data_IF_383161980576
#
_entry.id   IF_383161980576
#
_cell.length_a   1.000
_cell.length_b   1.000
_cell.length_c   1.000
_cell.angle_alpha   90.00
_cell.angle_beta   90.00
_cell.angle_gamma   90.00
#
_symmetry.space_group_name_H-M   'P 1'
#
loop_
_entity.id
_entity.type
_entity.pdbx_description
1 polymer ?
#
# COMPACT_ATOMS: atom_id res chain seq x y z
N UNK A 1 -5.61 39.79 10.07
CA UNK A 1 -5.62 38.32 10.67
C UNK A 1 -5.47 37.48 8.65
N UNK A 2 -4.51 37.19 8.23
CA UNK A 2 -4.12 36.53 7.07
C UNK A 2 -5.25 35.35 6.90
N UNK A 3 -6.75 35.37 5.57
CA UNK A 3 -7.55 34.87 5.30
C UNK A 3 -6.54 33.47 4.88
N UNK A 4 -6.41 32.51 5.59
CA UNK A 4 -5.63 31.70 5.48
C UNK A 4 -6.54 30.36 4.42
N UNK A 5 -6.25 30.03 3.08
CA UNK A 5 -6.72 29.71 1.77
C UNK A 5 -6.95 28.37 2.44
N UNK A 6 -7.97 27.26 2.68
CA UNK A 6 -8.07 26.07 3.24
C UNK A 6 -7.50 25.12 1.97
N UNK A 7 -7.12 24.82 1.94
CA UNK A 7 -6.17 23.51 0.73
C UNK A 7 -7.37 22.82 1.28
N UNK A 8 -7.89 21.90 0.26
CA UNK A 8 -9.07 21.03 0.52
C UNK A 8 -7.93 19.85 -0.27
N UNK A 9 -7.02 18.93 0.90
CA UNK A 9 -6.27 18.04 0.21
C UNK A 9 -7.37 16.81 0.15
N UNK A 10 -7.75 16.68 -1.84
CA UNK A 10 -8.64 15.53 -2.01
C UNK A 10 -8.33 14.28 -1.78
N UNK A 11 -7.38 14.02 -1.09
CA UNK A 11 -6.47 12.33 -1.02
C UNK A 11 -5.39 13.05 -0.46
N UNK A 12 -5.00 11.63 0.58
CA UNK A 12 -3.46 11.59 0.63
C UNK A 12 -3.11 10.26 0.01
N UNK A 13 -1.63 9.91 0.44
CA UNK A 13 -1.05 8.65 -0.59
C UNK A 13 -0.70 7.78 0.52
N UNK A 14 -0.49 7.21 0.68
CA UNK A 14 -0.40 5.86 1.39
C UNK A 14 0.31 4.39 0.81
N UNK A 15 1.53 4.24 1.67
CA UNK A 15 2.70 3.13 1.14
C UNK A 15 3.56 2.26 2.31
N UNK A 16 3.11 1.20 2.47
CA UNK A 16 3.45 0.19 3.48
C UNK A 16 4.51 -0.46 2.95
N UNK A 17 6.13 -0.81 3.52
CA UNK A 17 6.95 -0.97 3.12
C UNK A 17 7.79 -2.01 4.20
N UNK A 18 8.90 -2.44 4.26
CA UNK A 18 9.33 -3.20 5.37
C UNK A 18 11.05 -3.86 4.50
N UNK A 19 12.18 -4.17 5.32
CA UNK A 19 13.44 -4.28 5.11
C UNK A 19 13.76 -4.46 4.06
N UNK A 20 12.99 -5.87 3.36
CA UNK A 20 14.10 -6.24 1.98
C UNK A 20 13.39 -5.80 0.96
N UNK A 21 12.25 -4.79 0.81
CA UNK A 21 12.04 -3.87 -0.47
C UNK A 21 12.45 -2.16 -0.30
N UNK A 22 13.54 -2.15 0.67
CA UNK A 22 13.93 -0.76 1.07
C UNK A 22 14.64 -0.44 -0.17
N UNK A 23 15.92 -0.70 -0.99
CA UNK A 23 16.65 -0.33 -1.76
C UNK A 23 15.87 -0.53 -3.24
N UNK A 24 15.77 -1.60 -3.61
CA UNK A 24 14.71 -1.81 -5.03
C UNK A 24 13.75 -1.31 -5.52
N UNK A 25 13.11 -1.41 -4.32
CA UNK A 25 11.28 -0.76 -4.78
C UNK A 25 11.57 0.30 -4.21
N UNK A 26 10.95 0.35 -2.36
CA UNK A 26 10.67 1.91 -1.63
C UNK A 26 11.19 3.66 -2.35
N UNK A 27 12.32 3.12 -2.38
CA UNK A 27 13.50 4.62 -2.39
C UNK A 27 13.20 4.93 -3.78
N UNK A 28 12.87 3.74 -5.31
CA UNK A 28 12.41 4.65 -7.03
C UNK A 28 11.39 5.32 -6.35
N UNK A 29 9.97 4.21 -5.73
CA UNK A 29 8.79 4.77 -5.94
C UNK A 29 8.68 6.04 -4.94
N UNK A 30 9.33 6.30 -3.60
CA UNK A 30 9.01 7.49 -2.76
C UNK A 30 9.75 9.08 -4.16
N UNK A 31 10.86 8.29 -4.87
CA UNK A 31 11.35 9.55 -5.38
C UNK A 31 10.34 9.78 -6.80
N UNK A 32 9.33 8.90 -6.72
CA UNK A 32 8.16 8.98 -8.02
C UNK A 32 7.13 9.74 -7.50
N UNK A 33 6.62 9.60 -5.99
CA UNK A 33 5.90 9.87 -5.56
C UNK A 33 5.78 11.54 -5.38
N UNK A 34 7.12 11.88 -4.70
CA UNK A 34 7.22 12.93 -4.29
C UNK A 34 7.14 14.08 -5.78
N UNK A 35 7.83 13.37 -6.96
CA UNK A 35 7.96 14.32 -7.86
C UNK A 35 7.27 14.31 -8.33
N UNK A 36 5.59 13.20 -8.75
CA UNK A 36 4.35 13.05 -9.36
C UNK A 36 3.37 13.84 -8.47
N UNK A 37 3.62 13.59 -7.35
CA UNK A 37 2.09 14.63 -6.18
C UNK A 37 2.97 15.60 -4.99
N UNK A 38 3.74 16.48 -5.89
CA UNK A 38 4.34 17.50 -4.86
C UNK A 38 3.85 17.97 -3.58
N UNK A 39 1.86 17.90 -4.26
CA UNK A 39 1.21 18.48 -3.65
C UNK A 39 0.10 17.65 -2.55
N UNK A 40 0.75 16.94 -2.83
CA UNK A 40 0.18 15.73 -1.72
C UNK A 40 0.41 14.91 -0.46
N UNK A 41 0.01 14.72 0.82
CA UNK A 41 0.44 14.38 1.84
C UNK A 41 0.63 12.57 0.79
N UNK A 42 2.02 12.22 1.70
CA UNK A 42 2.44 10.74 1.62
C UNK A 42 2.74 10.25 2.45
N UNK A 43 2.25 9.14 3.04
CA UNK A 43 2.04 8.12 4.64
C UNK A 43 3.07 6.78 4.59
N UNK A 44 3.92 7.03 5.01
CA UNK A 44 4.78 5.71 4.86
C UNK A 44 4.56 4.86 5.92
N UNK A 45 3.87 3.77 6.33
CA UNK A 45 4.44 2.55 7.21
C UNK A 45 5.26 1.96 7.27
N UNK A 46 6.69 1.99 7.59
CA UNK A 46 7.29 1.36 8.07
C UNK A 46 7.12 -0.32 8.66
N UNK A 47 7.29 -1.38 8.24
CA UNK A 47 6.66 -2.66 8.91
C UNK A 47 7.78 -3.13 9.11
N UNK A 48 7.25 -3.73 10.46
CA UNK A 48 8.96 -4.20 11.64
C UNK A 48 9.31 -5.67 11.06
N UNK A 49 10.72 -6.13 11.45
CA UNK A 49 11.38 -7.47 10.89
C UNK A 49 11.51 -7.97 12.07
N UNK A 50 11.31 -9.42 12.18
CA UNK A 50 11.73 -10.41 12.95
C UNK A 50 12.69 -10.11 13.21
N UNK A 51 14.05 -10.03 12.57
CA UNK A 51 15.65 -10.15 13.41
C UNK A 51 15.60 -8.25 13.82
N UNK A 52 15.67 -8.02 14.99
CA UNK A 52 15.48 -6.92 15.81
C UNK A 52 17.24 -6.11 15.04
N UNK A 53 18.18 -6.40 15.07
CA UNK A 53 19.33 -5.87 14.88
C UNK A 53 19.21 -5.42 13.23
N UNK A 54 19.15 -6.05 11.99
CA UNK A 54 18.27 -5.60 11.11
C UNK A 54 17.32 -4.67 10.71
N UNK A 55 16.45 -4.81 11.59
CA UNK A 55 15.38 -3.87 11.59
C UNK A 55 15.70 -2.46 12.52
N UNK A 56 16.66 -2.29 13.70
CA UNK A 56 17.37 -1.34 14.36
C UNK A 56 18.13 -0.63 12.97
N UNK A 57 19.20 -1.26 12.09
CA UNK A 57 19.58 -0.63 11.08
C UNK A 57 18.76 -0.31 10.02
N UNK A 58 18.20 -0.85 9.70
CA UNK A 58 16.89 -0.54 8.38
C UNK A 58 16.42 0.84 8.95
N UNK A 59 15.81 1.02 10.23
CA UNK A 59 14.98 1.97 10.84
C UNK A 59 15.51 3.33 10.65
N UNK A 60 17.12 3.47 11.22
CA UNK A 60 18.28 4.43 10.50
C UNK A 60 18.01 4.88 9.51
N UNK A 61 18.36 3.70 8.47
CA UNK A 61 18.31 4.36 7.24
C UNK A 61 17.57 4.69 6.29
N UNK A 62 16.29 3.96 6.85
CA UNK A 62 14.91 4.54 6.07
C UNK A 62 14.38 5.49 6.70
N UNK A 63 14.34 6.32 7.65
CA UNK A 63 13.94 7.48 8.46
C UNK A 63 15.02 8.42 8.20
N UNK A 64 16.14 8.26 8.12
CA UNK A 64 16.74 9.26 7.12
C UNK A 64 16.67 9.71 5.33
N UNK A 65 16.36 8.32 4.92
CA UNK A 65 15.86 8.67 3.50
C UNK A 65 14.61 9.35 3.69
N UNK A 66 13.83 9.16 4.36
CA UNK A 66 12.29 10.07 4.09
C UNK A 66 12.59 11.13 5.06
N UNK A 67 13.06 11.79 5.84
CA UNK A 67 13.52 13.28 6.14
C UNK A 67 13.63 14.11 5.05
N UNK A 68 14.39 13.55 3.93
CA UNK A 68 14.67 14.67 2.76
C UNK A 68 13.19 15.03 2.20
N UNK A 69 12.07 14.88 2.42
CA UNK A 69 11.05 15.07 1.77
C UNK A 69 9.84 15.71 2.97
N UNK A 70 9.65 16.74 2.85
CA UNK A 70 8.74 17.35 3.96
C UNK A 70 7.09 17.06 3.78
N UNK A 71 6.99 16.53 2.15
CA UNK A 71 5.53 16.13 1.98
C UNK A 71 5.27 14.78 2.41
N UNK A 72 6.26 14.08 3.08
CA UNK A 72 6.42 12.50 3.30
C UNK A 72 6.35 12.46 5.09
N UNK A 73 5.86 11.59 5.42
CA UNK A 73 5.33 11.59 7.01
C UNK A 73 5.66 10.19 7.19
N UNK A 74 5.82 9.60 8.22
CA UNK A 74 6.27 7.74 8.35
C UNK A 74 5.80 7.38 10.00
N UNK A 75 5.36 6.43 9.85
CA UNK A 75 5.30 5.10 11.27
C UNK A 75 6.50 4.44 11.06
N UNK A 76 7.43 4.15 12.28
CA UNK A 76 8.12 3.03 12.52
C UNK A 76 7.56 2.45 13.13
N UNK A 77 7.80 1.07 12.63
CA UNK A 77 7.21 -0.53 13.88
C UNK A 77 9.06 -0.90 14.04
N UNK A 78 9.24 -1.36 15.26
CA UNK A 78 10.40 -2.18 16.22
C UNK A 78 9.66 -3.97 15.36
N UNK A 79 8.26 -4.20 15.52
CA UNK A 79 8.37 -5.54 14.92
C UNK A 79 7.04 -5.51 13.90
N UNK A 80 6.93 -6.53 13.40
CA UNK A 80 5.91 -6.62 12.32
C UNK A 80 4.64 -6.62 13.02
N UNK A 81 4.12 -5.48 12.15
CA UNK A 81 2.52 -5.76 12.10
C UNK A 81 1.31 -6.49 10.79
N UNK A 82 0.07 -6.21 11.48
CA UNK A 82 -0.48 -6.64 10.05
C UNK A 82 -0.26 -6.07 8.85
N UNK A 83 -0.42 -6.11 7.65
CA UNK A 83 -0.66 -5.40 6.24
C UNK A 83 -2.02 -4.68 6.90
N UNK A 84 -2.82 -5.12 7.12
CA UNK A 84 -4.61 -4.65 6.97
C UNK A 84 -4.45 -3.79 8.45
N UNK A 85 -3.71 -3.85 9.48
CA UNK A 85 -3.45 -3.02 10.41
C UNK A 85 -2.66 -1.50 9.99
N UNK A 86 -2.03 -1.45 9.15
CA UNK A 86 -1.17 -1.00 8.00
C UNK A 86 -1.72 -0.01 7.80
N UNK A 87 -2.82 -0.35 6.80
CA UNK A 87 -4.10 0.01 5.53
C UNK A 87 -5.00 1.01 7.07
N UNK A 88 -5.33 0.50 8.31
CA UNK A 88 -6.17 0.89 8.80
C UNK A 88 -5.27 2.30 9.52
N UNK A 89 -4.36 2.51 9.65
CA UNK A 89 -3.36 3.47 10.30
C UNK A 89 -3.28 4.57 9.45
N UNK A 90 -3.10 4.25 7.76
CA UNK A 90 -2.88 5.04 6.68
C UNK A 90 -4.32 5.66 6.89
N UNK A 91 -4.99 4.94 6.78
CA UNK A 91 -6.42 6.12 7.04
C UNK A 91 -6.78 7.04 7.94
N UNK A 92 -6.55 6.43 8.86
CA UNK A 92 -6.62 7.00 10.22
C UNK A 92 -5.93 8.34 10.47
N UNK A 93 -4.57 8.13 9.91
CA UNK A 93 -3.63 9.55 10.13
C UNK A 93 -3.78 10.09 8.75
N UNK A 94 -4.38 9.72 7.78
CA UNK A 94 -4.38 10.78 6.27
C UNK A 94 -5.52 12.02 6.85
N UNK A 95 -4.94 12.98 6.56
CA UNK A 95 -5.50 14.35 6.49
C UNK A 95 -6.70 14.54 5.86
N UNK A 96 -6.40 13.83 4.43
CA UNK A 96 -7.80 13.55 3.57
C UNK A 96 -8.71 12.95 3.46
N UNK A 97 -9.58 13.22 3.07
CA UNK A 97 -11.35 12.13 3.14
C UNK A 97 -10.84 11.21 2.78
N UNK A 98 -9.93 10.41 1.87
CA UNK A 98 -9.41 9.59 1.31
C UNK A 98 -8.41 9.17 0.79
N UNK A 99 -8.22 7.77 0.63
CA UNK A 99 -6.49 7.44 0.93
C UNK A 99 -6.70 6.71 -0.52
N UNK A 100 -5.54 6.83 -1.16
CA UNK A 100 -4.65 6.56 -2.36
C UNK A 100 -3.81 5.46 -1.61
N UNK A 101 -4.18 4.19 -1.61
CA UNK A 101 -2.95 2.83 -1.12
C UNK A 101 -2.27 2.23 -2.12
N UNK A 102 -1.01 2.63 -2.19
CA UNK A 102 0.46 2.08 -2.99
C UNK A 102 1.28 1.34 -2.50
N UNK A 103 1.42 -0.17 -2.89
CA UNK A 103 2.12 -1.00 -2.56
C UNK A 103 4.10 -0.55 -3.28
N UNK A 104 4.69 -0.74 -2.51
CA UNK A 104 5.81 -0.08 -2.75
C UNK A 104 6.58 -0.65 -3.71
N UNK A 105 6.31 -2.10 -3.96
CA UNK A 105 6.96 -2.59 -5.51
C UNK A 105 5.72 -2.77 -6.84
N UNK A 106 5.91 -1.17 -7.25
CA UNK A 106 5.54 -0.25 -7.77
C UNK A 106 5.95 0.80 -8.43
N UNK A 107 5.54 1.21 -9.80
CA UNK A 107 6.50 2.12 -10.66
C UNK A 107 5.12 3.26 -11.43
N UNK A 108 5.55 4.50 -11.04
CA UNK A 108 4.37 5.37 -11.72
C UNK A 108 5.14 6.68 -12.30
N UNK A 109 4.45 7.08 -13.25
CA UNK A 109 4.74 8.94 -14.10
C UNK A 109 3.56 9.59 -13.31
N UNK A 110 3.72 10.65 -14.37
CA UNK A 110 3.22 11.75 -14.57
C UNK A 110 1.35 11.29 -15.03
N UNK A 111 1.55 10.34 -15.90
CA UNK A 111 0.25 10.35 -16.75
C UNK A 111 -0.21 9.48 -15.91
N UNK A 112 0.11 8.70 -14.27
CA UNK A 112 -0.98 7.88 -13.63
C UNK A 112 -2.02 8.84 -13.20
N UNK A 113 -1.02 9.94 -12.49
CA UNK A 113 -1.51 11.28 -12.13
C UNK A 113 -3.10 11.52 -12.54
N UNK A 114 -2.65 11.91 -13.67
CA UNK A 114 -3.63 13.17 -14.52
C UNK A 114 -4.54 11.26 -14.90
N UNK A 115 -4.65 10.37 -15.29
CA UNK A 115 -5.74 9.71 -15.35
C UNK A 115 -6.72 9.22 -13.77
N UNK A 116 -5.77 9.23 -13.07
CA UNK A 116 -6.38 8.62 -11.11
C UNK A 116 -7.01 10.27 -11.13
N UNK A 117 -6.67 11.19 -11.37
CA UNK A 117 -7.08 12.26 -10.50
C UNK A 117 -8.80 12.45 -11.64
N UNK A 118 -8.41 12.22 -13.04
CA UNK A 118 -10.06 12.11 -13.47
C UNK A 118 -10.97 11.24 -12.97
N UNK A 119 -10.49 10.14 -12.94
CA UNK A 119 -11.17 9.01 -12.18
C UNK A 119 -12.02 9.53 -11.25
N UNK A 120 -10.86 10.57 -10.53
CA UNK A 120 -11.47 10.64 -8.39
C UNK A 120 -12.46 11.62 -8.86
N UNK A 121 -12.61 12.41 -9.84
CA UNK A 121 -13.70 13.38 -10.44
C UNK A 121 -15.06 12.90 -10.36
N UNK A 122 -15.32 11.69 -10.77
CA UNK A 122 -16.57 10.77 -10.99
C UNK A 122 -16.82 9.93 -9.65
N UNK A 123 -15.61 9.50 -8.69
CA UNK A 123 -15.67 8.19 -7.78
C UNK A 123 -15.37 8.84 -6.50
N UNK A 124 -16.05 8.70 -5.24
CA UNK A 124 -16.14 9.25 -4.20
C UNK A 124 -15.47 8.48 -3.51
N UNK A 125 -15.73 7.31 -3.78
CA UNK A 125 -15.91 6.18 -2.30
C UNK A 125 -14.73 5.45 -1.98
N UNK A 126 -14.58 4.33 -3.06
CA UNK A 126 -13.46 2.91 -3.04
C UNK A 126 -13.76 2.92 -4.59
N UNK A 127 -12.51 1.93 -5.05
CA UNK A 127 -11.99 1.09 -6.03
C UNK A 127 -10.77 0.77 -6.12
N UNK A 128 -10.67 -0.29 -6.95
CA UNK A 128 -9.04 -0.70 -7.11
C UNK A 128 -8.55 -0.16 -8.65
N UNK A 129 -7.57 -0.16 -9.09
CA UNK A 129 -6.82 0.63 -10.38
C UNK A 129 -5.90 -0.93 -11.04
N UNK A 130 -6.17 -0.83 -11.82
CA UNK A 130 -5.75 -2.12 -12.80
C UNK A 130 -6.45 -3.59 -12.63
N UNK A 131 -7.41 -3.79 -11.86
CA UNK A 131 -7.38 -4.98 -11.07
C UNK A 131 -6.66 -5.90 -10.27
N UNK A 132 -6.20 -4.48 -9.24
CA UNK A 132 -5.05 -5.08 -8.25
C UNK A 132 -5.25 -3.84 -6.72
N UNK A 133 -5.00 -4.70 -5.92
CA UNK A 133 -5.33 -4.30 -4.47
C UNK A 133 -4.02 -3.89 -4.40
N UNK A 134 -2.89 -3.66 -5.37
CA UNK A 134 -1.62 -3.06 -5.17
C UNK A 134 -2.02 -1.41 -5.04
N UNK A 135 -2.88 -1.11 -5.88
CA UNK A 135 -3.31 0.68 -5.68
C UNK A 135 -5.18 0.45 -5.90
N UNK A 136 -5.25 1.24 -4.80
CA UNK A 136 -6.83 1.40 -4.46
C UNK A 136 -6.89 2.68 -3.61
N UNK A 137 -8.32 3.46 -4.32
CA UNK A 137 -8.59 4.16 -3.46
C UNK A 137 -9.69 3.71 -2.22
N UNK A 138 -9.49 4.25 -1.30
CA UNK A 138 -10.20 3.95 -0.23
C UNK A 138 -10.87 5.30 0.87
N UNK A 139 -12.27 5.42 1.04
CA UNK A 139 -12.69 6.69 1.75
C UNK A 139 -12.61 6.52 3.35
N UNK A 140 -12.60 7.35 4.29
CA UNK A 140 -12.92 7.09 5.37
C UNK A 140 -14.59 7.03 5.90
N UNK A 141 -15.71 7.59 4.68
CA UNK A 141 -16.74 7.09 5.04
C UNK A 141 -17.12 5.42 4.63
N UNK A 142 -16.62 5.73 3.65
CA UNK A 142 -16.48 4.08 2.63
C UNK A 142 -16.05 2.24 3.93
N UNK A 143 -14.92 3.17 4.82
CA UNK A 143 -14.63 2.47 6.05
C UNK A 143 -15.65 2.26 7.16
N UNK A 144 -16.11 3.42 7.05
CA UNK A 144 -17.34 3.41 8.14
C UNK A 144 -18.36 2.13 7.97
N UNK A 145 -18.53 2.51 6.76
CA UNK A 145 -19.95 2.13 6.40
C UNK A 145 -19.69 0.14 6.15
N UNK A 146 -18.38 -0.04 5.74
CA UNK A 146 -17.99 -1.80 5.59
C UNK A 146 -16.85 -1.89 7.13
N UNK A 147 -16.43 -1.46 7.56
CA UNK A 147 -15.78 -2.11 8.27
C UNK A 147 -14.14 -1.14 8.59
N UNK A 148 -13.12 -1.77 9.77
CA UNK A 148 -12.10 -2.07 9.95
C UNK A 148 -11.52 -2.75 8.76
N UNK A 149 -10.19 -3.10 8.30
CA UNK A 149 -9.86 -4.15 7.39
C UNK A 149 -9.18 -4.82 9.01
N UNK A 150 -9.39 -6.13 8.52
CA UNK A 150 -9.28 -7.34 9.46
C UNK A 150 -7.93 -7.76 9.88
N UNK A 151 -7.42 -6.66 11.44
CA UNK A 151 -5.93 -7.09 11.32
C UNK A 151 -5.59 -8.02 12.49
N UNK A 152 -6.94 -9.63 12.41
CA UNK A 152 -6.07 -11.03 12.96
C UNK A 152 -5.78 -11.50 11.88
N UNK A 153 -5.99 -11.01 10.52
CA UNK A 153 -4.89 -11.35 9.47
C UNK A 153 -3.34 -11.04 9.87
N UNK A 154 -2.95 -11.61 10.52
CA UNK A 154 -1.32 -11.27 11.17
C UNK A 154 -0.06 -11.37 10.09
N UNK A 155 -0.79 -12.07 8.62
CA UNK A 155 0.90 -12.08 7.73
C UNK A 155 0.52 -11.37 6.60
N UNK A 156 0.44 -11.68 5.44
CA UNK A 156 0.45 -11.64 4.27
C UNK A 156 -0.61 -11.90 3.56
N UNK A 157 -1.41 -11.41 2.78
CA UNK A 157 -2.60 -11.93 2.00
C UNK A 157 -3.93 -12.02 2.47
N UNK A 158 -5.37 -12.34 1.71
CA UNK A 158 -6.70 -12.24 2.13
C UNK A 158 -6.95 -11.25 3.01
N UNK A 159 -6.20 -10.34 3.00
CA UNK A 159 -7.06 -8.79 3.25
C UNK A 159 -7.87 -7.79 2.26
N UNK A 160 -7.18 -8.28 0.97
CA UNK A 160 -8.16 -8.57 0.01
C UNK A 160 -9.37 -8.60 -0.16
N UNK A 161 -9.47 -10.43 0.18
CA UNK A 161 -10.22 -11.25 0.01
C UNK A 161 -11.11 -11.00 1.56
N UNK A 162 -10.95 -10.86 2.00
CA UNK A 162 -12.00 -10.63 3.22
C UNK A 162 -12.42 -9.12 3.24
N UNK A 163 -11.83 -8.17 2.56
CA UNK A 163 -12.51 -6.68 2.26
C UNK A 163 -13.47 -6.95 1.25
N UNK A 164 -13.12 -7.08 0.08
CA UNK A 164 -14.01 -7.80 -0.86
C UNK A 164 -15.42 -8.87 -0.58
N UNK A 165 -15.33 -9.36 0.07
CA UNK A 165 -16.27 -10.60 0.83
C UNK A 165 -17.11 -9.47 1.86
N UNK A 166 -16.38 -8.67 2.77
CA UNK A 166 -17.39 -7.67 3.21
C UNK A 166 -18.45 -6.42 2.77
N UNK A 167 -17.52 -6.14 1.58
CA UNK A 167 -18.38 -5.05 0.50
C UNK A 167 -19.18 -6.00 -0.19
N UNK A 168 -19.34 -6.68 -0.40
CA UNK A 168 -20.46 -8.01 -1.08
C UNK A 168 -21.31 -7.93 -0.35
N UNK A 169 -21.03 -8.29 1.06
CA UNK A 169 -22.20 -8.49 2.10
C UNK A 169 -23.17 -7.25 1.91
N UNK A 170 -22.71 -6.57 1.89
CA UNK A 170 -22.78 -5.00 2.24
C UNK A 170 -23.88 -4.45 0.48
N UNK A 171 -24.11 -5.59 0.23
CA UNK A 171 -24.67 -4.81 -1.19
C UNK A 171 -24.15 -3.84 -2.23
N UNK A 172 -22.73 -4.08 -2.33
CA UNK A 172 -22.33 -3.07 -2.97
C UNK A 172 -20.87 -3.73 -4.02
N UNK A 173 -20.68 -2.77 -5.09
CA UNK A 173 -19.88 -3.14 -6.23
C UNK A 173 -18.25 -2.69 -5.47
N UNK A 174 -17.05 -3.84 -6.00
CA UNK A 174 -15.61 -3.18 -6.42
C UNK A 174 -15.74 -2.93 -7.87
N UNK A 175 -15.78 -1.55 -8.22
CA UNK A 175 -15.27 -0.70 -9.48
C UNK A 175 -13.78 -0.72 -9.67
N UNK A 176 -13.64 -0.98 -10.74
CA UNK A 176 -12.29 -1.31 -11.37
C UNK A 176 -12.10 -0.20 -12.49
N UNK A 177 -10.90 0.10 -11.99
CA UNK A 177 -10.51 1.62 -13.29
C UNK A 177 -8.79 1.45 -14.09
N UNK A 178 -8.99 1.68 -15.40
CA UNK A 178 -7.42 1.20 -15.58
C UNK A 178 -6.82 2.94 -15.57
N UNK A 179 -5.53 2.73 -15.25
CA UNK A 179 -4.51 4.03 -15.49
C UNK A 179 -3.43 2.86 -16.01
N UNK A 180 -2.99 3.83 -17.07
CA UNK A 180 -1.76 3.13 -17.62
C UNK A 180 -0.44 3.68 -17.51
N UNK A 181 -0.05 4.73 -16.46
CA UNK A 181 0.80 4.94 -15.97
C UNK A 181 1.35 4.68 -15.23
N UNK A 182 0.89 3.51 -14.30
CA UNK A 182 1.41 3.15 -12.95
C UNK A 182 1.78 1.41 -13.65
N UNK A 183 2.66 0.65 -13.13
CA UNK A 183 3.29 -0.62 -13.53
C UNK A 183 3.67 -1.10 -12.12
N UNK A 184 2.99 -2.61 -12.02
CA UNK A 184 3.64 -3.15 -10.42
C UNK A 184 4.81 -4.54 -11.26
N UNK A 185 5.65 -4.73 -10.58
CA UNK A 185 6.58 -5.25 -10.61
C UNK A 185 6.38 -6.83 -10.33
N UNK A 186 5.46 -6.75 -9.45
CA UNK A 186 5.41 -8.28 -8.60
C UNK A 186 6.46 -9.18 -7.65
N UNK A 187 6.79 -8.09 -6.87
CA UNK A 187 8.45 -8.75 -6.61
C UNK A 187 8.03 -9.53 -5.35
N UNK A 188 8.62 -11.05 -5.08
CA UNK A 188 8.73 -11.96 -4.46
C UNK A 188 8.68 -11.44 -2.86
N UNK A 189 7.93 -12.04 -2.40
CA UNK A 189 7.52 -12.13 -0.92
C UNK A 189 9.15 -12.45 -0.03
N UNK A 190 10.14 -11.98 0.14
CA UNK A 190 11.01 -12.32 1.23
C UNK A 190 10.83 -12.09 2.63
N UNK A 191 10.97 -13.16 3.54
CA UNK A 191 11.07 -12.95 5.19
C UNK A 191 9.95 -11.62 5.05
N UNK A 192 8.86 -11.84 4.94
CA UNK A 192 7.59 -11.34 5.07
C UNK A 192 7.33 -11.66 6.63
N UNK A 193 7.04 -10.81 7.29
CA UNK A 193 7.01 -11.64 9.42
C UNK A 193 5.69 -12.46 9.00
N UNK A 194 5.91 -13.36 9.87
CA UNK A 194 5.25 -14.58 10.03
C UNK A 194 4.72 -15.71 9.08
N UNK A 195 5.78 -15.45 8.17
CA UNK A 195 5.99 -16.82 7.04
C UNK A 195 5.92 -18.15 7.90
N UNK A 196 6.37 -18.36 8.76
CA UNK A 196 6.78 -19.46 9.61
C UNK A 196 6.31 -20.31 10.78
N UNK A 197 4.65 -19.49 10.97
CA UNK A 197 3.92 -19.74 12.03
C UNK A 197 2.29 -20.31 12.03
N UNK A 198 2.62 -21.41 10.77
CA UNK A 198 1.03 -22.06 10.67
C UNK A 198 1.95 -23.66 10.89
N UNK A 199 1.21 -24.09 12.38
CA UNK A 199 1.61 -25.56 12.47
C UNK A 199 1.22 -26.82 11.38
N UNK A 200 0.38 -25.88 10.23
CA UNK A 200 -0.25 -26.99 9.03
C UNK A 200 0.40 -26.97 7.71
N UNK A 201 1.22 -25.74 7.80
CA UNK A 201 2.03 -25.68 6.26
C UNK A 201 3.50 -24.80 6.54
N UNK A 202 4.29 -25.34 6.34
CA UNK A 202 5.82 -25.13 5.63
C UNK A 202 5.72 -23.62 4.71
N UNK A 203 5.31 -22.59 5.16
CA UNK A 203 5.42 -21.78 3.83
C UNK A 203 4.26 -21.60 3.09
N UNK A 204 3.41 -20.86 3.38
CA UNK A 204 2.05 -20.47 2.75
C UNK A 204 1.54 -20.44 1.36
N UNK A 205 0.46 -20.86 0.44
CA UNK A 205 0.59 -20.88 -0.48
C UNK A 205 0.42 -19.96 -1.11
N UNK A 206 1.56 -19.57 -2.39
CA UNK A 206 1.95 -18.74 -2.93
C UNK A 206 2.50 -17.58 -2.30
N UNK A 207 1.95 -16.09 -2.68
CA UNK A 207 2.22 -15.06 -1.72
C UNK A 207 1.84 -14.72 -0.52
N UNK A 208 0.39 -15.99 -0.17
CA UNK A 208 0.09 -15.40 0.79
C UNK A 208 0.59 -16.68 2.08
N UNK A 209 0.36 -15.71 3.15
CA UNK A 209 0.89 -16.14 4.46
C UNK A 209 0.01 -17.43 4.94
N UNK A 210 0.50 -18.69 5.45
CA UNK A 210 -0.45 -19.55 6.30
C UNK A 210 -0.99 -19.72 6.92
N UNK A 211 -0.76 -18.19 8.11
CA UNK A 211 -1.57 -17.86 9.33
C UNK A 211 -3.06 -17.32 8.79
N UNK A 212 -2.34 -16.33 7.52
CA UNK A 212 -3.75 -15.87 7.48
C UNK A 212 -4.97 -16.44 6.26
N UNK A 213 -4.37 -17.64 5.76
CA UNK A 213 -5.46 -18.81 5.04
C UNK A 213 -6.33 -19.23 6.10
N UNK A 214 -5.18 -19.48 6.70
CA UNK A 214 -6.45 -20.81 8.41
C UNK A 214 -6.85 -19.62 8.50
N UNK A 215 -6.75 -18.61 9.19
CA UNK A 215 -8.11 -17.74 9.65
C UNK A 215 -8.83 -17.68 8.58
N UNK A 216 -8.95 -17.21 7.45
CA UNK A 216 -9.70 -16.52 6.56
C UNK A 216 -10.62 -17.91 6.58
N UNK A 217 -10.29 -19.39 6.33
CA UNK A 217 -10.80 -20.52 6.54
C UNK A 217 -11.73 -20.43 7.69
N UNK A 218 -11.29 -20.59 8.72
CA UNK A 218 -11.87 -20.35 10.32
C UNK A 218 -13.19 -18.85 10.36
N UNK A 219 -12.96 -18.11 9.50
CA UNK A 219 -13.79 -17.12 9.64
C UNK A 219 -15.19 -17.45 8.68
N UNK A 220 -14.75 -17.65 7.37
CA UNK A 220 -16.07 -17.68 6.68
C UNK A 220 -16.60 -19.32 6.21
N UNK A 221 -17.74 -19.46 5.79
CA UNK A 221 -18.53 -20.64 5.34
C UNK A 221 -18.89 -20.33 4.05
N UNK A 222 -18.80 -21.52 3.65
CA UNK A 222 -19.78 -20.98 1.88
C UNK A 222 -21.52 -20.98 2.40
N UNK A 223 -21.83 -19.85 1.32
CA UNK A 223 -23.65 -19.92 1.55
C UNK A 223 -24.40 -21.39 0.45
N UNK A 224 -25.44 -21.54 1.64
CA UNK A 224 -26.03 -22.33 0.97
C UNK A 224 -26.32 -22.32 -0.49
N UNK A 225 -26.32 -21.48 -1.33
CA UNK A 225 -26.31 -21.69 -2.75
C UNK A 225 -25.03 -22.33 -3.17
N UNK A 226 -24.08 -21.89 -2.19
CA UNK A 226 -22.43 -22.00 -2.75
C UNK A 226 -21.26 -21.26 -3.33
N UNK A 227 -22.24 -20.25 -3.22
CA UNK A 227 -22.35 -19.01 -4.75
C UNK A 227 -21.20 -17.87 -3.78
N UNK A 228 -21.64 -18.07 -2.25
CA UNK A 228 -20.59 -16.49 -1.72
C UNK A 228 -20.49 -16.93 -0.05
N UNK A 229 -19.37 -16.41 0.37
CA UNK A 229 -19.20 -16.51 1.82
C UNK A 229 -19.82 -15.54 2.69
N UNK A 230 -19.73 -16.56 3.55
CA UNK A 230 -20.71 -16.31 4.72
C UNK A 230 -19.75 -16.25 6.27
N UNK A 231 -19.75 -14.63 6.97
CA UNK A 231 -18.96 -14.47 7.83
C UNK A 231 -19.68 -15.85 9.22
N UNK A 232 -19.16 -16.75 9.97
CA UNK A 232 -19.26 -17.92 10.89
C UNK A 232 -19.80 -16.69 11.70
N UNK A 233 -21.07 -17.04 12.83
CA UNK A 233 -20.88 -16.62 13.83
C UNK A 233 -19.54 -16.42 14.71
N UNK A 234 -19.51 -15.35 15.43
CA UNK A 234 -18.41 -14.30 16.35
C UNK A 234 -16.90 -14.38 16.02
N UNK A 235 -17.13 -14.54 14.25
CA UNK A 235 -16.01 -14.16 13.43
C UNK A 235 -16.09 -12.92 12.64
N UNK A 236 -17.24 -12.25 13.07
CA UNK A 236 -17.14 -10.36 12.52
C UNK A 236 -16.46 -10.09 12.98
N UNK A 237 -15.98 -9.10 11.86
CA UNK A 237 -14.58 -8.09 11.78
C UNK A 237 -15.01 -7.24 13.57
N UNK A 238 -14.39 -7.41 14.11
CA UNK A 238 -14.09 -6.33 15.18
C UNK A 238 -13.96 -5.35 14.73
N UNK A 239 -14.33 -3.69 16.11
CA UNK A 239 -14.31 -2.71 16.01
C UNK A 239 -12.98 -2.94 16.71
N UNK A 240 -11.42 -2.37 15.86
CA UNK A 240 -10.18 -2.39 16.58
C UNK A 240 -9.78 -1.07 16.97
N UNK A 241 -10.86 0.17 16.13
CA UNK A 241 -10.71 1.31 16.64
C UNK A 241 -12.08 2.12 16.39
N UNK A 242 -12.55 3.34 17.72
CA UNK A 242 -13.55 4.00 17.47
C UNK A 242 -13.61 4.32 15.65
N UNK A 243 -14.97 4.35 15.69
CA UNK A 243 -15.15 5.01 14.05
C UNK A 243 -14.66 6.88 13.97
N UNK A 244 -14.77 7.48 15.08
CA UNK A 244 -14.75 8.98 15.24
C UNK A 244 -12.88 8.73 15.04
N UNK A 245 -11.82 7.90 14.70
CA UNK A 245 -10.86 8.20 14.76
C UNK A 245 -10.81 8.25 12.83
N UNK A 246 -11.78 7.83 12.13
CA UNK A 246 -11.78 8.11 10.90
C UNK A 246 -12.38 9.62 10.84
N UNK A 247 -12.90 10.25 11.62
CA UNK A 247 -13.03 11.79 11.48
C UNK A 247 -11.98 12.77 10.72
N UNK A 248 -12.39 13.63 9.87
CA UNK A 248 -11.01 14.42 9.66
C UNK A 248 -10.85 15.10 10.50
N UNK A 249 -9.64 15.44 11.20
CA UNK A 249 -9.07 16.88 11.94
C UNK A 249 -9.27 17.90 10.87
N UNK A 250 -9.98 19.35 11.35
CA UNK A 250 -9.92 20.32 11.13
C UNK A 250 -8.09 20.80 10.93
N UNK A 251 -7.07 19.32 10.74
CA UNK A 251 -5.93 19.82 10.62
C UNK A 251 -5.75 20.06 9.01
N UNK A 252 -5.09 21.56 8.32
CA UNK A 252 -4.85 21.62 7.15
C UNK A 252 -3.50 21.58 6.91
N UNK A 253 -3.36 20.44 5.88
CA UNK A 253 -2.44 20.27 5.53
C UNK A 253 -1.77 21.39 4.57
N UNK A 254 -0.64 21.75 5.01
CA UNK A 254 -0.14 22.79 3.45
C UNK A 254 1.16 22.47 3.02
N UNK A 255 0.70 21.81 1.40
CA UNK A 255 1.91 21.11 0.72
C UNK A 255 3.45 22.44 1.02
N UNK A 256 4.61 21.47 1.15
CA UNK A 256 5.68 22.32 1.35
C UNK A 256 5.99 22.98 0.23
N UNK A 257 5.78 21.88 -1.20
CA UNK A 257 6.15 22.84 -2.58
C UNK A 257 5.06 23.81 -3.18
N UNK A 258 5.69 24.56 -4.03
CA UNK A 258 5.12 25.52 -4.65
C UNK A 258 4.53 24.91 -5.53
N UNK A 259 3.14 24.45 -6.01
CA UNK A 259 2.70 24.22 -6.47
C UNK A 259 2.34 24.52 -8.16
N UNK A 260 3.30 25.42 -8.55
CA UNK A 260 3.22 26.27 -9.63
C UNK A 260 4.47 25.80 -10.32
N UNK A 261 5.29 25.13 -9.94
CA UNK A 261 6.64 24.23 -10.78
C UNK A 261 5.91 23.01 -11.00
N UNK A 262 6.63 22.69 -12.90
CA UNK A 262 5.93 21.54 -13.37
C UNK A 262 7.13 20.53 -12.94
N UNK A 263 6.70 19.70 -12.91
CA UNK A 263 7.56 18.49 -12.20
C UNK A 263 8.49 18.07 -13.98
N UNK A 264 9.84 17.77 -13.16
CA UNK A 264 10.93 17.72 -14.83
C UNK A 264 10.24 16.66 -15.90
N UNK A 265 10.75 17.23 -17.00
CA UNK A 265 10.48 16.80 -18.36
C UNK A 265 10.82 15.40 -18.49
N UNK A 266 12.13 15.37 -18.10
CA UNK A 266 12.94 14.66 -17.87
C UNK A 266 12.83 13.08 -17.73
N UNK A 267 11.75 12.89 -16.74
CA UNK A 267 11.69 11.66 -16.47
C UNK A 267 10.44 10.91 -16.65
N UNK A 268 9.55 11.39 -17.77
CA UNK A 268 8.43 10.79 -17.85
C UNK A 268 8.53 10.11 -19.43
N UNK A 269 9.82 9.98 -19.59
CA UNK A 269 10.15 8.92 -21.16
C UNK A 269 11.19 7.91 -20.65
N UNK A 270 11.14 7.19 -19.02
CA UNK A 270 12.12 6.06 -18.10
C UNK A 270 11.25 5.18 -18.51
N UNK A 271 9.54 5.27 -18.61
CA UNK A 271 8.97 3.39 -18.10
C UNK A 271 9.18 3.01 -19.01
N UNK A 272 9.58 3.31 -20.25
CA UNK A 272 10.05 1.68 -21.54
C UNK A 272 11.18 1.31 -20.98
N UNK A 273 12.13 1.96 -20.23
CA UNK A 273 13.72 1.21 -19.54
C UNK A 273 13.21 0.59 -18.31
N UNK A 274 12.56 0.77 -17.62
CA UNK A 274 12.62 0.45 -16.42
C UNK A 274 11.65 -1.03 -16.61
N UNK A 275 10.31 -0.94 -17.51
CA UNK A 275 10.08 -2.76 -17.58
C UNK A 275 10.97 -3.65 -18.68
N UNK A 276 11.57 -3.08 -19.33
CA UNK A 276 12.55 -4.00 -19.81
C UNK A 276 13.63 -4.63 -18.94
N UNK A 277 14.31 -3.90 -17.86
CA UNK A 277 14.73 -4.36 -16.73
C UNK A 277 14.32 -5.71 -15.90
N UNK A 278 12.93 -5.73 -15.86
CA UNK A 278 12.20 -6.13 -14.74
C UNK A 278 11.87 -7.84 -15.89
N UNK A 279 11.44 -7.81 -16.90
CA UNK A 279 11.54 -8.61 -17.40
C UNK A 279 12.70 -9.71 -17.52
N UNK A 280 14.19 -8.99 -17.59
CA UNK A 280 15.50 -9.75 -18.11
C UNK A 280 16.07 -10.19 -16.92
N UNK A 281 15.62 -9.94 -15.54
CA UNK A 281 16.10 -10.79 -14.65
C UNK A 281 16.37 -12.35 -14.77
N UNK A 282 15.28 -13.20 -15.81
CA UNK A 282 15.80 -14.30 -15.66
C UNK A 282 17.31 -14.54 -16.68
N UNK A 283 17.96 -13.80 -17.30
CA UNK A 283 19.40 -13.54 -17.75
C UNK A 283 20.40 -12.59 -17.10
N UNK A 284 20.02 -11.98 -16.03
CA UNK A 284 21.09 -11.67 -15.29
C UNK A 284 21.85 -11.77 -14.82
N UNK A 285 21.35 -12.85 -14.13
CA UNK A 285 22.24 -13.85 -12.83
C UNK A 285 23.33 -14.26 -13.59
N UNK A 286 23.45 -14.33 -14.98
CA UNK A 286 25.14 -15.07 -15.95
C UNK A 286 25.74 -13.83 -15.67
N UNK A 287 25.27 -12.50 -16.04
CA UNK A 287 26.25 -11.61 -16.17
C UNK A 287 27.09 -11.01 -15.02
N UNK A 288 26.57 -10.90 -13.99
CA UNK A 288 26.92 -10.52 -12.82
C UNK A 288 27.85 -11.55 -12.33
N UNK A 289 27.95 -13.06 -12.53
CA UNK A 289 29.11 -13.88 -12.20
C UNK A 289 30.44 -13.77 -13.49
N UNK A 290 30.17 -13.00 -14.46
CA UNK A 290 31.24 -13.16 -15.71
C UNK A 290 32.08 -11.55 -14.92
N UNK A 291 31.94 -10.99 -14.55
CA UNK A 291 32.28 -9.63 -14.76
C UNK A 291 33.81 -9.73 -13.21
N UNK A 292 33.20 -10.45 -12.14
CA UNK A 292 33.82 -10.61 -11.02
C UNK A 292 35.10 -11.83 -11.68
N UNK A 293 35.01 -12.30 -12.72
CA UNK A 293 36.07 -13.17 -13.41
C UNK A 293 37.19 -12.47 -14.29
N UNK A 294 37.16 -11.74 -14.76
CA UNK A 294 38.05 -10.60 -15.54
C UNK A 294 38.57 -9.51 -14.25
N UNK A 295 38.09 -9.25 -13.28
CA UNK A 295 38.76 -8.70 -12.56
C UNK A 295 39.37 -9.15 -11.55
N UNK A 296 40.57 -10.24 -11.27
CA UNK A 296 41.19 -10.65 -10.89
C UNK A 296 42.79 -11.01 -11.87
#
# INVERSE_FOLDING_TARGET
MSNKKKINLEYSIGVVTYVARFEEFFIPLINQLVEVFPDKEIICIINGHHDEALQINYLKQVTAFLNKFPNVHYITNEKHQSLAKCFNWIAMMSFAKRSLIINDDVSLNLLFRKQFEKVLENNSSFFIINKSWSHFLISKSFMKEVGWFEERLLGTGQEDGDYINRILAKGKDVPEFVCHGIVNYVAPQENAGWANISEKTDGGVGKYSAVNNEFFDKKYSKSQDGKSLVVKEGMETPMFYELSNLDSSDLIYKPPYNTKEKPSFFLTLLLPFNVAYSYSRKSAGKLYRGIKRVLK
#
